data_IF_940098119238
#
_entry.id   IF_940098119238
#
_cell.length_a   1.000
_cell.length_b   1.000
_cell.length_c   1.000
_cell.angle_alpha   90.00
_cell.angle_beta   90.00
_cell.angle_gamma   90.00
#
_symmetry.space_group_name_H-M   'P 1'
#
loop_
_entity.id
_entity.type
_entity.pdbx_description
1 polymer ?
#
# COMPACT_ATOMS: atom_id res chain seq x y z
N UNK A 1 -22.88 3.26 -15.49
CA UNK A 1 -24.19 3.17 -14.71
C UNK A 1 -24.17 1.35 -14.10
N UNK A 2 -24.32 1.01 -12.89
CA UNK A 2 -24.72 -0.72 -12.32
C UNK A 2 -25.63 -0.57 -12.13
N UNK A 3 -26.23 -1.93 -12.83
CA UNK A 3 -27.93 -2.35 -12.87
C UNK A 3 -27.63 -3.35 -12.63
N UNK A 4 -29.07 -4.28 -12.17
CA UNK A 4 -29.52 -5.43 -11.93
C UNK A 4 -30.35 -5.74 -13.08
N UNK A 5 -29.80 -6.73 -13.53
CA UNK A 5 -30.68 -6.96 -15.07
C UNK A 5 -31.78 -8.00 -14.53
N UNK A 6 -32.16 -8.49 -13.32
CA UNK A 6 -33.38 -8.82 -12.65
C UNK A 6 -34.63 -7.74 -12.68
N UNK A 7 -34.27 -6.49 -12.25
CA UNK A 7 -35.33 -5.32 -12.01
C UNK A 7 -35.31 -4.02 -12.51
N UNK A 8 -34.15 -3.82 -13.74
CA UNK A 8 -33.85 -2.28 -14.28
C UNK A 8 -33.43 -1.23 -13.90
N UNK A 9 -33.54 -1.33 -12.02
CA UNK A 9 -33.11 -0.12 -10.98
C UNK A 9 -31.73 -0.05 -11.58
N UNK A 10 -31.47 1.36 -11.64
CA UNK A 10 -30.03 1.75 -11.73
C UNK A 10 -30.23 3.08 -10.99
N UNK A 11 -28.38 2.56 -10.69
CA UNK A 11 -28.03 3.54 -9.32
C UNK A 11 -26.75 4.11 -9.70
N UNK A 12 -26.51 5.26 -9.75
CA UNK A 12 -25.27 6.30 -10.22
C UNK A 12 -24.28 6.33 -9.19
N UNK A 13 -25.00 5.86 -7.66
CA UNK A 13 -24.66 5.82 -6.35
C UNK A 13 -23.80 4.48 -5.85
N UNK A 14 -23.13 4.12 -5.29
CA UNK A 14 -22.50 3.00 -5.02
C UNK A 14 -23.18 2.17 -3.82
N UNK A 15 -23.14 3.22 -2.77
CA UNK A 15 -23.97 2.96 -1.51
C UNK A 15 -25.56 2.55 -2.02
N UNK A 16 -26.08 3.54 -2.43
CA UNK A 16 -27.10 3.12 -2.75
C UNK A 16 -27.27 1.84 -4.33
N UNK A 17 -26.73 1.62 -4.41
CA UNK A 17 -26.42 -0.07 -5.05
C UNK A 17 -26.73 -1.11 -4.01
N UNK A 18 -25.69 -0.80 -2.97
CA UNK A 18 -25.72 -2.10 -1.81
C UNK A 18 -27.18 -2.02 -1.10
N UNK A 19 -27.57 -0.80 -1.28
CA UNK A 19 -28.89 -0.64 -0.78
C UNK A 19 -30.43 -0.87 -1.58
N UNK A 20 -29.97 -1.61 -2.67
CA UNK A 20 -31.17 -2.16 -3.45
C UNK A 20 -31.86 -3.11 -2.95
N UNK A 21 -32.84 -2.68 -2.58
CA UNK A 21 -33.81 -4.24 -1.85
C UNK A 21 -33.72 -5.15 -3.02
N UNK A 22 -33.99 -6.73 -2.81
CA UNK A 22 -34.05 -8.00 -3.32
C UNK A 22 -34.89 -8.10 -4.16
N UNK A 23 -35.54 -7.89 -5.25
CA UNK A 23 -36.67 -7.65 -6.38
C UNK A 23 -37.56 -8.75 -6.05
N UNK A 24 -37.07 -10.30 -5.71
CA UNK A 24 -38.03 -11.41 -5.84
C UNK A 24 -37.33 -12.29 -4.50
N UNK A 25 -38.63 -12.73 -4.32
CA UNK A 25 -38.63 -13.78 -2.92
C UNK A 25 -38.45 -15.24 -3.98
N UNK A 26 -37.45 -15.76 -2.97
CA UNK A 26 -37.64 -17.50 -3.16
C UNK A 26 -36.63 -18.52 -2.29
N UNK A 27 -36.49 -19.81 -2.39
CA UNK A 27 -36.44 -20.55 -1.65
C UNK A 27 -34.79 -20.38 -0.97
N UNK A 28 -34.16 -19.94 -0.35
CA UNK A 28 -32.84 -19.92 0.39
C UNK A 28 -32.01 -21.44 -0.19
N UNK A 29 -31.34 -21.34 -1.01
CA UNK A 29 -29.61 -21.68 -1.22
C UNK A 29 -28.85 -21.66 -0.07
N UNK A 30 -28.02 -23.00 0.01
CA UNK A 30 -26.64 -22.95 0.59
C UNK A 30 -25.52 -23.06 -0.34
N UNK A 31 -25.81 -23.50 -2.02
CA UNK A 31 -25.22 -23.72 -3.06
C UNK A 31 -25.08 -22.38 -3.84
N UNK A 32 -24.10 -21.75 -4.42
CA UNK A 32 -23.63 -20.88 -4.71
C UNK A 32 -23.89 -21.21 -6.50
N UNK A 33 -25.18 -20.67 -7.05
CA UNK A 33 -25.43 -20.70 -8.45
C UNK A 33 -24.06 -20.27 -9.33
N UNK A 34 -23.66 -21.56 -9.66
CA UNK A 34 -23.06 -21.65 -10.67
C UNK A 34 -23.44 -20.84 -11.88
N UNK A 35 -22.94 -19.49 -12.15
CA UNK A 35 -23.37 -18.62 -12.86
C UNK A 35 -22.67 -19.30 -14.77
N UNK A 36 -23.33 -20.03 -15.49
CA UNK A 36 -22.92 -20.48 -16.70
C UNK A 36 -22.62 -18.93 -17.39
N UNK A 37 -20.82 -19.15 -17.25
CA UNK A 37 -20.28 -18.33 -18.37
C UNK A 37 -20.65 -18.42 -19.58
N UNK A 38 -20.87 -17.19 -20.44
CA UNK A 38 -21.33 -16.81 -21.60
C UNK A 38 -19.82 -16.92 -22.54
N UNK A 39 -19.61 -17.85 -23.22
CA UNK A 39 -18.23 -17.95 -24.24
C UNK A 39 -18.52 -16.93 -25.57
N UNK A 40 -16.73 -16.17 -24.80
CA UNK A 40 -16.87 -15.59 -26.17
C UNK A 40 -15.84 -16.33 -27.13
N UNK A 41 -16.12 -16.84 -28.82
CA UNK A 41 -15.09 -17.01 -29.54
C UNK A 41 -14.40 -15.78 -30.04
N UNK A 42 -13.08 -15.71 -30.06
CA UNK A 42 -12.18 -15.98 -31.49
C UNK A 42 -10.57 -15.49 -31.07
N UNK A 43 -9.53 -16.26 -31.66
CA UNK A 43 -8.05 -16.43 -30.76
C UNK A 43 -7.45 -15.35 -32.18
N UNK A 44 -6.22 -15.13 -31.74
CA UNK A 44 -4.89 -14.64 -32.45
C UNK A 44 -4.75 -13.61 -33.30
N UNK A 45 -3.85 -12.57 -32.89
CA UNK A 45 -2.86 -11.88 -33.55
C UNK A 45 -1.74 -11.68 -32.69
N UNK A 46 -0.67 -12.09 -32.93
CA UNK A 46 0.39 -10.72 -32.67
C UNK A 46 1.17 -10.09 -33.40
N UNK A 47 1.98 -8.80 -33.54
CA UNK A 47 3.16 -8.66 -34.31
C UNK A 47 4.25 -8.25 -33.30
N UNK A 48 5.09 -9.19 -33.52
CA UNK A 48 6.38 -8.52 -32.75
C UNK A 48 7.17 -7.64 -33.33
N UNK A 49 7.73 -6.60 -32.83
CA UNK A 49 9.32 -5.93 -33.84
C UNK A 49 9.40 -4.29 -33.15
N UNK A 50 10.60 -4.45 -32.41
CA UNK A 50 11.61 -3.13 -32.53
C UNK A 50 12.42 -3.57 -33.48
N UNK A 51 13.01 -1.90 -34.27
CA UNK A 51 14.01 -1.56 -33.28
C UNK A 51 13.70 -0.43 -33.85
N UNK A 52 14.86 0.46 -33.10
CA UNK A 52 15.50 1.75 -33.50
C UNK A 52 15.46 3.07 -33.02
N UNK A 53 16.23 3.75 -32.60
CA UNK A 53 16.56 4.88 -31.94
C UNK A 53 16.41 6.12 -32.78
N UNK A 54 15.92 7.42 -32.52
CA UNK A 54 16.05 8.73 -32.48
C UNK A 54 15.68 9.78 -31.76
N UNK A 55 16.51 10.88 -31.07
CA UNK A 55 16.28 12.01 -30.61
C UNK A 55 14.68 12.15 -30.62
N UNK A 56 13.91 12.01 -29.25
CA UNK A 56 12.71 12.75 -29.41
C UNK A 56 13.04 14.16 -28.23
N UNK A 57 12.76 15.10 -29.39
CA UNK A 57 12.97 16.24 -28.63
C UNK A 57 11.22 16.63 -27.47
N UNK A 58 12.00 17.27 -26.83
CA UNK A 58 10.87 17.89 -25.15
C UNK A 58 9.59 17.76 -25.50
N UNK A 59 9.03 18.26 -26.48
CA UNK A 59 7.90 18.67 -27.24
C UNK A 59 6.63 16.78 -27.02
N UNK A 60 7.37 15.64 -27.32
CA UNK A 60 7.16 14.64 -27.91
C UNK A 60 6.38 13.76 -26.68
N UNK A 61 6.83 13.92 -25.60
CA UNK A 61 7.07 12.98 -24.11
C UNK A 61 5.47 13.72 -23.80
N UNK A 62 4.44 12.95 -23.61
CA UNK A 62 3.12 12.80 -23.28
C UNK A 62 3.06 13.04 -21.74
N UNK A 63 4.22 12.70 -20.97
CA UNK A 63 4.14 12.85 -19.44
C UNK A 63 4.65 14.29 -18.95
N UNK A 64 5.59 14.72 -20.06
CA UNK A 64 6.22 16.47 -19.80
C UNK A 64 5.32 17.60 -20.23
N UNK A 65 4.53 17.06 -21.47
CA UNK A 65 3.30 17.83 -22.09
C UNK A 65 2.67 17.87 -20.95
N UNK A 66 2.29 17.26 -20.18
CA UNK A 66 0.93 17.83 -18.73
C UNK A 66 1.42 18.23 -17.80
N UNK A 67 2.84 19.06 -18.11
CA UNK A 67 3.51 19.58 -16.84
C UNK A 67 3.92 18.48 -15.12
N UNK A 68 3.79 17.04 -15.75
CA UNK A 68 4.64 16.12 -14.28
C UNK A 68 5.98 16.06 -14.84
N UNK A 69 6.61 15.82 -14.20
CA UNK A 69 7.79 15.88 -14.04
C UNK A 69 8.32 14.39 -14.27
N UNK A 70 8.85 14.21 -15.20
CA UNK A 70 9.45 12.75 -15.94
C UNK A 70 10.73 12.72 -15.48
N UNK A 71 11.11 11.36 -15.17
CA UNK A 71 12.41 10.70 -15.10
C UNK A 71 13.70 10.70 -16.09
N UNK A 72 13.43 11.14 -17.75
CA UNK A 72 14.15 10.69 -18.32
C UNK A 72 14.71 12.62 -18.72
N UNK A 73 14.31 13.58 -18.41
CA UNK A 73 14.33 15.18 -18.82
C UNK A 73 14.42 15.68 -17.47
N UNK A 74 14.64 15.00 -16.25
CA UNK A 74 15.26 16.51 -15.37
C UNK A 74 16.34 17.14 -14.87
N UNK A 75 15.85 17.93 -15.97
CA UNK A 75 17.09 19.21 -16.13
C UNK A 75 17.68 19.75 -15.27
N UNK A 76 18.43 19.71 -14.22
CA UNK A 76 19.14 20.64 -13.04
C UNK A 76 18.78 21.99 -13.87
N UNK A 77 19.11 23.49 -12.53
CA UNK A 77 19.88 24.50 -13.12
C UNK A 77 20.66 24.59 -12.19
N UNK A 78 22.12 24.59 -12.72
CA UNK A 78 23.39 25.19 -11.54
C UNK A 78 23.80 26.47 -11.79
N UNK A 79 23.58 27.28 -11.05
CA UNK A 79 24.38 28.11 -10.92
C UNK A 79 24.24 29.93 -11.93
N UNK A 80 24.32 31.30 -11.66
CA UNK A 80 25.63 31.56 -10.68
C UNK A 80 25.21 33.33 -11.24
N UNK A 81 25.09 33.56 -9.39
CA UNK A 81 26.03 34.84 -8.83
C UNK A 81 25.23 36.31 -9.26
N UNK A 82 24.86 37.10 -8.49
CA UNK A 82 25.49 38.53 -7.63
C UNK A 82 24.55 39.21 -6.46
N UNK A 83 25.00 39.37 -5.48
CA UNK A 83 24.73 40.38 -5.08
C UNK A 83 23.94 41.67 -5.04
N UNK A 84 23.33 41.44 -3.45
CA UNK A 84 23.37 43.16 -2.71
C UNK A 84 22.89 42.61 -1.27
N UNK A 85 23.90 43.01 -0.15
CA UNK A 85 23.30 43.41 1.19
C UNK A 85 23.06 44.77 1.78
N UNK A 86 22.12 44.57 2.68
CA UNK A 86 22.34 45.36 3.85
C UNK A 86 20.95 45.30 4.82
N UNK A 87 21.55 45.49 6.26
CA UNK A 87 20.96 45.06 7.35
C UNK A 87 21.09 46.41 8.40
N UNK A 88 20.47 47.53 9.24
CA UNK A 88 19.69 46.49 9.95
C UNK A 88 18.34 47.39 10.70
N UNK A 89 17.60 46.76 11.03
CA UNK A 89 17.21 47.13 13.15
C UNK A 89 15.86 47.24 12.84
N UNK A 90 14.74 47.11 13.52
CA UNK A 90 13.99 47.12 14.70
C UNK A 90 13.35 46.25 15.36
N UNK A 91 13.52 46.53 16.56
CA UNK A 91 12.52 45.51 17.71
C UNK A 91 11.31 45.46 17.85
N UNK A 92 10.35 45.16 18.18
CA UNK A 92 9.59 45.18 19.10
C UNK A 92 9.09 43.74 19.70
N UNK A 93 8.65 43.72 21.03
CA UNK A 93 8.54 42.78 21.99
C UNK A 93 6.85 41.89 21.70
N UNK A 94 7.31 40.75 22.86
CA UNK A 94 5.93 40.44 23.58
C UNK A 94 4.52 39.42 22.75
N UNK A 95 4.45 38.26 23.06
CA UNK A 95 3.97 37.62 23.99
C UNK A 95 4.20 36.27 23.72
N UNK A 96 4.18 35.26 24.81
CA UNK A 96 4.55 34.39 24.81
C UNK A 96 3.33 33.47 25.87
N UNK A 97 2.45 32.43 25.05
CA UNK A 97 2.38 30.78 25.71
C UNK A 97 2.10 30.13 24.52
N UNK A 98 2.29 28.91 25.09
CA UNK A 98 2.09 27.45 24.05
C UNK A 98 0.86 26.42 24.82
N UNK A 99 0.40 25.19 23.74
CA UNK A 99 0.59 23.89 23.60
C UNK A 99 -0.14 23.53 22.40
N UNK A 100 0.66 23.02 21.35
CA UNK A 100 0.22 21.46 20.71
C UNK A 100 1.16 21.21 20.55
N UNK A 101 0.96 19.63 21.85
CA UNK A 101 1.88 18.59 22.29
C UNK A 101 2.51 18.40 20.91
N UNK A 102 4.06 18.02 21.10
CA UNK A 102 5.01 17.79 19.95
C UNK A 102 4.68 16.30 19.48
N UNK A 103 4.97 16.17 18.34
CA UNK A 103 4.54 14.98 17.80
C UNK A 103 6.42 13.96 18.49
N UNK A 104 6.05 13.19 19.77
CA UNK A 104 7.32 12.49 20.23
C UNK A 104 8.12 11.66 19.39
N UNK A 105 8.98 12.07 18.29
CA UNK A 105 10.02 11.28 17.66
C UNK A 105 10.83 10.47 18.78
N UNK A 106 10.72 9.46 19.30
CA UNK A 106 11.78 8.92 20.30
C UNK A 106 12.92 8.74 19.45
N UNK A 107 14.05 9.09 20.20
CA UNK A 107 15.36 9.07 20.24
C UNK A 107 15.30 7.43 20.49
N UNK A 108 15.81 6.79 19.55
CA UNK A 108 15.77 5.17 19.62
C UNK A 108 17.22 5.21 19.80
N UNK A 109 17.23 5.17 21.28
CA UNK A 109 18.93 4.56 21.56
C UNK A 109 19.11 3.34 21.07
N UNK A 110 20.01 3.59 19.61
CA UNK A 110 20.48 2.45 18.79
C UNK A 110 20.99 1.11 19.63
N UNK A 111 21.03 1.29 21.02
CA UNK A 111 21.98 0.15 21.89
C UNK A 111 21.21 -0.43 22.86
N UNK A 112 19.82 0.58 22.85
CA UNK A 112 18.67 -0.40 23.47
C UNK A 112 18.06 -1.83 22.89
N UNK A 113 17.70 -2.93 23.58
CA UNK A 113 17.19 -3.89 23.35
C UNK A 113 15.72 -3.82 23.17
N UNK A 114 15.20 -3.53 22.29
CA UNK A 114 13.52 -3.93 21.56
C UNK A 114 13.21 -5.29 21.58
N UNK A 115 11.90 -5.03 21.66
CA UNK A 115 11.22 -6.46 20.99
C UNK A 115 10.47 -5.79 19.94
N UNK A 116 10.98 -7.44 18.71
CA UNK A 116 10.05 -7.09 17.45
C UNK A 116 8.34 -7.64 17.57
N UNK A 117 7.79 -6.75 16.90
CA UNK A 117 6.31 -6.46 16.80
C UNK A 117 5.37 -7.34 15.59
N UNK A 118 6.82 -7.70 14.84
CA UNK A 118 6.19 -8.05 13.46
C UNK A 118 5.60 -9.30 14.09
N UNK A 119 4.82 -9.98 13.55
CA UNK A 119 4.36 -11.24 13.04
C UNK A 119 4.98 -12.79 13.05
N UNK A 120 5.26 -13.37 14.23
CA UNK A 120 6.16 -14.71 13.54
C UNK A 120 7.34 -14.38 13.75
N UNK A 121 7.87 -13.15 14.38
CA UNK A 121 9.51 -12.90 15.06
C UNK A 121 9.56 -12.95 16.48
N UNK A 122 9.14 -11.83 17.21
CA UNK A 122 8.83 -11.61 19.01
C UNK A 122 9.95 -11.50 19.52
N UNK A 123 10.96 -11.48 18.24
CA UNK A 123 12.48 -11.37 19.47
C UNK A 123 13.02 -10.46 19.77
N UNK A 124 13.56 -10.04 20.34
CA UNK A 124 14.80 -9.00 20.88
C UNK A 124 15.68 -8.22 20.24
N UNK A 125 15.79 -7.02 19.56
CA UNK A 125 16.88 -7.09 18.44
C UNK A 125 17.42 -5.75 19.39
N UNK A 126 18.32 -5.41 18.55
CA UNK A 126 18.74 -3.96 18.91
C UNK A 126 18.88 -3.30 17.65
N UNK A 127 18.45 -1.89 17.81
CA UNK A 127 18.70 -1.17 16.10
C UNK A 127 20.06 -0.97 15.33
N UNK A 128 20.92 -0.91 16.27
CA UNK A 128 22.04 -0.93 15.65
C UNK A 128 23.00 -2.83 14.98
N UNK A 129 22.08 -3.40 15.05
CA UNK A 129 22.22 -4.96 14.54
C UNK A 129 20.97 -5.15 13.56
N UNK A 130 20.00 -4.53 13.20
CA UNK A 130 18.96 -4.25 12.39
C UNK A 130 19.56 -4.25 11.15
N UNK A 131 18.85 -5.12 10.35
CA UNK A 131 19.22 -4.56 8.58
C UNK A 131 17.91 -5.28 8.02
N UNK A 132 17.76 -5.07 6.37
CA UNK A 132 17.16 -5.78 5.91
C UNK A 132 16.57 -7.03 5.88
N UNK A 133 17.68 -8.26 6.28
CA UNK A 133 17.02 -9.42 6.44
C UNK A 133 17.38 -9.99 7.92
N UNK A 134 17.43 -9.22 8.93
CA UNK A 134 17.53 -9.32 10.31
C UNK A 134 16.15 -10.35 10.44
N UNK A 135 15.03 -9.83 10.43
CA UNK A 135 13.57 -10.19 11.13
C UNK A 135 13.18 -11.42 9.55
N UNK A 136 12.48 -12.47 10.24
CA UNK A 136 11.81 -13.38 9.64
C UNK A 136 10.74 -13.44 10.02
N UNK A 137 9.36 -12.21 9.01
CA UNK A 137 7.86 -12.57 10.01
C UNK A 137 6.87 -12.65 8.77
N UNK A 138 5.90 -12.60 9.07
CA UNK A 138 4.59 -12.41 7.92
C UNK A 138 4.31 -11.32 7.99
N UNK A 139 4.19 -10.38 6.53
CA UNK A 139 3.85 -9.55 6.43
C UNK A 139 2.36 -9.04 6.25
N UNK A 140 1.74 -10.55 6.10
CA UNK A 140 0.18 -10.41 5.49
C UNK A 140 -0.38 -10.25 7.00
N UNK A 141 -1.99 -10.17 7.03
CA UNK A 141 -2.64 -10.07 7.90
C UNK A 141 -3.15 -12.12 8.01
N UNK A 142 -3.62 -12.50 9.38
CA UNK A 142 -3.85 -13.94 9.65
C UNK A 142 -5.06 -13.93 8.72
N UNK A 143 -5.33 -15.25 8.25
CA UNK A 143 -6.53 -15.20 7.40
C UNK A 143 -7.50 -16.29 8.21
N UNK A 144 -8.40 -16.18 8.17
CA UNK A 144 -9.64 -17.34 9.30
C UNK A 144 -10.15 -17.57 8.23
N UNK A 145 -10.78 -18.73 7.82
CA UNK A 145 -11.72 -18.90 6.23
C UNK A 145 -12.09 -20.46 6.43
N UNK A 146 -13.31 -20.77 6.42
CA UNK A 146 -13.48 -22.38 6.34
C UNK A 146 -13.24 -23.27 7.07
N UNK A 147 -12.74 -22.88 8.71
CA UNK A 147 -12.02 -23.87 9.85
C UNK A 147 -10.50 -23.88 9.28
N UNK A 148 -10.08 -23.48 8.02
CA UNK A 148 -8.49 -22.73 7.85
C UNK A 148 -8.27 -21.95 8.65
N UNK A 149 -6.96 -22.24 8.82
CA UNK A 149 -5.75 -20.96 9.41
C UNK A 149 -4.99 -20.80 8.67
N UNK A 150 -4.16 -19.16 8.68
CA UNK A 150 -3.65 -19.08 7.63
C UNK A 150 -2.49 -17.44 7.68
N UNK A 151 -2.00 -17.13 6.77
CA UNK A 151 -1.63 -15.91 6.29
C UNK A 151 -1.58 -15.61 5.00
N UNK A 152 -2.33 -14.36 4.35
CA UNK A 152 -2.29 -13.98 3.53
C UNK A 152 -1.14 -13.51 2.51
N UNK A 153 0.17 -13.62 3.38
CA UNK A 153 1.57 -13.28 2.51
C UNK A 153 2.10 -14.46 1.77
N UNK A 154 1.50 -15.75 2.67
CA UNK A 154 2.24 -16.86 2.02
C UNK A 154 1.09 -17.98 1.46
N UNK A 155 0.03 -17.44 1.63
CA UNK A 155 -1.29 -18.90 1.51
C UNK A 155 -1.11 -19.97 1.89
N UNK A 156 -0.63 -20.23 3.08
CA UNK A 156 -0.80 -21.61 3.77
C UNK A 156 -1.68 -21.36 4.53
N UNK A 157 -2.02 -22.62 4.60
CA UNK A 157 -3.68 -22.22 5.72
C UNK A 157 -3.37 -24.32 6.37
N UNK A 158 -3.56 -23.80 7.49
CA UNK A 158 -3.62 -25.25 8.07
C UNK A 158 -5.11 -25.49 9.32
N UNK A 159 -5.45 -26.59 9.25
CA UNK A 159 -6.48 -26.85 9.95
C UNK A 159 -6.32 -26.81 11.48
N UNK A 160 -5.29 -27.16 12.54
CA UNK A 160 -5.18 -27.19 13.80
C UNK A 160 -4.47 -25.41 14.11
N UNK A 161 -4.77 -25.60 15.08
CA UNK A 161 -4.57 -24.50 15.67
C UNK A 161 -2.71 -23.87 16.14
N UNK A 162 -1.98 -24.90 16.37
CA UNK A 162 -0.94 -25.13 17.28
C UNK A 162 -0.18 -25.16 15.36
N UNK A 163 -0.57 -25.77 14.71
CA UNK A 163 0.20 -25.72 13.24
C UNK A 163 0.57 -24.49 12.71
N UNK A 164 -0.79 -23.75 13.57
CA UNK A 164 -0.92 -22.23 12.60
C UNK A 164 0.37 -21.58 13.36
N UNK A 165 0.58 -21.69 14.57
CA UNK A 165 1.91 -20.91 14.97
C UNK A 165 3.01 -21.62 14.97
N UNK A 166 2.86 -22.59 14.49
CA UNK A 166 4.33 -23.17 13.65
C UNK A 166 4.62 -22.82 12.60
N UNK A 167 3.54 -22.10 11.73
CA UNK A 167 4.04 -22.12 10.25
C UNK A 167 5.16 -21.11 10.51
N UNK A 168 5.86 -21.03 9.33
CA UNK A 168 7.33 -20.79 9.19
C UNK A 168 7.25 -19.51 8.54
N UNK A 169 7.81 -18.03 9.36
CA UNK A 169 7.71 -16.99 8.56
C UNK A 169 8.24 -16.88 7.13
N UNK A 170 7.47 -16.20 5.93
CA UNK A 170 7.59 -16.29 4.88
C UNK A 170 8.26 -15.12 3.88
N UNK A 171 8.81 -14.04 4.81
CA UNK A 171 9.55 -13.21 4.41
C UNK A 171 10.66 -12.24 5.66
N UNK A 172 11.80 -11.61 5.01
CA UNK A 172 12.77 -11.24 5.39
C UNK A 172 12.41 -9.53 5.67
N UNK A 173 12.98 -8.63 6.44
CA UNK A 173 12.69 -7.40 6.27
C UNK A 173 13.74 -6.72 7.93
N UNK A 174 13.27 -5.43 8.24
CA UNK A 174 13.65 -4.55 9.43
C UNK A 174 13.03 -5.31 10.63
N UNK A 175 13.27 -5.36 11.77
CA UNK A 175 12.67 -5.05 13.34
C UNK A 175 11.69 -4.24 13.22
N UNK A 176 10.67 -4.54 14.02
CA UNK A 176 9.62 -3.25 13.87
C UNK A 176 9.73 -3.45 15.40
N UNK A 177 9.38 -2.22 16.20
CA UNK A 177 9.15 -2.22 17.89
C UNK A 177 7.91 -1.37 17.67
N UNK A 178 7.84 -1.07 16.75
CA UNK A 178 6.19 -0.08 16.49
C UNK A 178 5.35 -1.78 16.52
N UNK A 179 3.67 -1.26 17.51
CA UNK A 179 3.05 -2.02 16.71
C UNK A 179 2.59 -1.19 15.75
N UNK A 180 1.96 -2.16 15.01
CA UNK A 180 1.35 -1.56 13.39
C UNK A 180 0.21 -1.15 13.78
N UNK A 181 0.29 0.13 12.85
CA UNK A 181 -1.26 0.61 13.13
C UNK A 181 -1.85 -0.11 12.59
N UNK A 182 -3.18 -0.88 13.22
CA UNK A 182 -3.96 -1.75 12.91
C UNK A 182 -5.37 -1.48 12.11
N UNK A 183 -5.07 -1.87 10.57
CA UNK A 183 -5.92 -1.53 9.13
C UNK A 183 -7.16 -2.29 9.82
#
# INVERSE_FOLDING_TARGET
MKEWSCCKQRSHDFSLFLEIPGCKTGKHTTEKPVLAKSVPKHPVAAPTSSPDANAATKDSCSRCRQGFFCSDHGSQPKEQIKQTLNTPGQAEEEKIEPLAPPVQKAVIDINQPQVCKNKGCGQTFKERDNHETACSHHPGPAVFHDRLRGWKCCDVHVKEFDEFMEIPPCTKGWHSSSPDPAV
#
